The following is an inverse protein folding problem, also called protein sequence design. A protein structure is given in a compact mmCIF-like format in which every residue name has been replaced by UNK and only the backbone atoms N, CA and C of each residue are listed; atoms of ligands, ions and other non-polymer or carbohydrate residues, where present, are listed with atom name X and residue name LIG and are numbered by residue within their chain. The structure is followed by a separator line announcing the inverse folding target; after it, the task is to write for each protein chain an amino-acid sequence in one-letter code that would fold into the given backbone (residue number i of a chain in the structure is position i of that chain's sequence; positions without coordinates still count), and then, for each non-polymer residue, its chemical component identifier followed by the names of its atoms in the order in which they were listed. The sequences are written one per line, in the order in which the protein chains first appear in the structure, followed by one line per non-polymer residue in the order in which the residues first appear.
data_IF_929865203731
#
_entry.id   IF_929865203731
#
_cell.length_a   1.000
_cell.length_b   1.000
_cell.length_c   1.000
_cell.angle_alpha   90.00
_cell.angle_beta   90.00
_cell.angle_gamma   90.00
#
_symmetry.space_group_name_H-M   'P 1'
#
loop_
_entity.id
_entity.type
_entity.pdbx_description
1 polymer ?
#
# COMPACT_ATOMS: atom_id res chain seq x y z
N UNK A 1 -62.34 -35.70 -14.72
CA UNK A 1 -61.28 -35.80 -15.47
C UNK A 1 -60.51 -34.85 -15.04
N UNK A 2 -59.72 -34.52 -13.69
CA UNK A 2 -58.75 -33.63 -13.44
C UNK A 2 -57.26 -33.64 -13.82
N UNK A 3 -56.88 -32.98 -14.52
CA UNK A 3 -55.78 -32.94 -15.22
C UNK A 3 -54.86 -31.90 -14.26
N UNK A 4 -54.21 -32.31 -13.21
CA UNK A 4 -53.53 -31.33 -12.28
C UNK A 4 -52.45 -31.19 -13.09
N UNK A 5 -52.03 -29.79 -13.27
CA UNK A 5 -50.84 -29.32 -13.92
C UNK A 5 -50.03 -28.90 -12.49
N UNK A 6 -49.47 -29.99 -12.48
CA UNK A 6 -47.54 -29.56 -12.00
C UNK A 6 -47.12 -28.19 -12.34
N UNK A 7 -47.16 -27.24 -11.82
CA UNK A 7 -46.02 -26.04 -12.39
C UNK A 7 -44.79 -26.25 -11.56
N UNK A 8 -43.30 -26.80 -12.00
CA UNK A 8 -42.40 -26.64 -11.93
C UNK A 8 -42.19 -25.22 -10.83
N UNK A 9 -42.16 -25.13 -9.86
CA UNK A 9 -41.35 -23.90 -9.36
C UNK A 9 -39.75 -23.71 -9.88
N UNK A 10 -39.29 -22.92 -10.39
CA UNK A 10 -38.17 -22.76 -10.88
C UNK A 10 -37.80 -21.42 -9.63
N UNK A 11 -37.31 -22.08 -7.96
CA UNK A 11 -36.67 -21.37 -7.25
C UNK A 11 -35.47 -20.95 -8.07
N UNK A 12 -35.05 -19.97 -8.97
CA UNK A 12 -33.48 -19.50 -9.05
C UNK A 12 -32.68 -18.59 -8.00
N UNK A 13 -32.26 -19.45 -7.19
CA UNK A 13 -31.56 -18.80 -6.18
C UNK A 13 -30.35 -18.69 -7.17
N UNK A 14 -30.16 -16.76 -7.32
CA UNK A 14 -29.25 -16.27 -7.98
C UNK A 14 -29.06 -15.78 -6.57
N UNK A 15 -28.14 -16.54 -5.35
CA UNK A 15 -26.82 -16.01 -4.72
C UNK A 15 -25.83 -15.78 -5.51
N UNK A 16 -25.68 -13.96 -5.71
CA UNK A 16 -24.80 -13.21 -6.63
C UNK A 16 -23.83 -13.73 -5.44
N UNK A 17 -22.49 -13.90 -5.75
CA UNK A 17 -21.24 -14.22 -4.77
C UNK A 17 -20.74 -12.61 -5.09
N UNK A 18 -21.48 -11.75 -3.88
CA UNK A 18 -20.75 -10.20 -3.67
C UNK A 18 -19.53 -11.52 -3.11
N UNK A 19 -18.39 -11.23 -3.86
CA UNK A 19 -16.76 -11.75 -3.97
C UNK A 19 -16.59 -10.11 -3.10
N UNK A 20 -16.67 -10.35 -1.92
CA UNK A 20 -16.52 -9.10 -0.74
C UNK A 20 -15.15 -8.56 -1.09
N UNK A 21 -14.66 -7.40 -1.93
CA UNK A 21 -13.46 -6.78 -1.45
C UNK A 21 -13.52 -6.52 -0.56
N UNK A 22 -13.18 -7.69 0.52
CA UNK A 22 -12.79 -6.95 1.80
C UNK A 22 -11.88 -5.31 1.61
N UNK A 23 -11.38 -4.71 2.45
CA UNK A 23 -10.56 -4.25 2.59
C UNK A 23 -9.27 -4.00 2.09
N UNK A 24 -8.66 -3.67 1.17
CA UNK A 24 -7.41 -4.26 0.52
C UNK A 24 -6.11 -3.46 1.34
N UNK A 25 -6.46 -4.01 2.84
CA UNK A 25 -5.58 -3.91 3.73
C UNK A 25 -4.47 -4.71 3.97
N UNK A 26 -2.99 -4.43 2.97
CA UNK A 26 -1.85 -4.91 3.50
C UNK A 26 -1.76 -5.90 2.50
N UNK A 27 -1.52 -5.67 1.31
CA UNK A 27 -0.18 -6.65 0.99
C UNK A 27 0.96 -6.65 2.23
N UNK A 28 1.72 -7.61 3.31
CA UNK A 28 2.07 -7.63 4.18
C UNK A 28 3.39 -6.14 3.83
N UNK A 29 3.50 -6.10 5.22
CA UNK A 29 4.90 -4.61 4.62
C UNK A 29 6.19 -5.54 4.16
N UNK A 30 6.49 -5.05 3.38
CA UNK A 30 7.71 -5.57 3.16
C UNK A 30 8.87 -5.12 4.48
N UNK A 31 9.54 -6.32 4.80
CA UNK A 31 10.84 -5.73 5.84
C UNK A 31 11.71 -4.54 5.58
N UNK A 32 11.85 -3.90 7.01
CA UNK A 32 11.95 -2.70 7.11
C UNK A 32 11.40 -1.39 6.35
N UNK A 33 9.91 -1.73 6.21
CA UNK A 33 8.64 -0.82 6.00
C UNK A 33 8.37 -0.19 7.17
N UNK A 34 8.26 -0.89 8.22
CA UNK A 34 7.93 -0.05 9.80
C UNK A 34 9.31 0.95 10.53
N UNK A 35 10.64 0.40 9.39
CA UNK A 35 11.39 1.92 10.25
C UNK A 35 11.11 3.00 9.49
N UNK A 36 10.09 2.95 8.68
CA UNK A 36 9.86 4.52 7.69
C UNK A 36 8.76 5.05 8.66
N UNK A 37 7.43 4.16 9.10
CA UNK A 37 6.23 4.48 9.61
C UNK A 37 6.79 5.02 10.83
N UNK A 38 7.61 5.26 11.31
CA UNK A 38 7.88 5.69 12.57
C UNK A 38 8.05 7.43 12.93
N UNK A 39 8.42 7.58 11.54
CA UNK A 39 8.58 9.13 11.65
C UNK A 39 7.76 9.62 10.27
N UNK A 40 7.16 8.34 8.99
CA UNK A 40 6.73 8.80 8.27
C UNK A 40 4.93 8.87 8.16
N UNK A 41 4.58 9.06 8.79
CA UNK A 41 3.71 9.13 9.32
C UNK A 41 2.42 8.25 8.13
N UNK A 42 1.67 7.95 8.10
CA UNK A 42 0.30 7.90 7.41
C UNK A 42 -0.64 9.11 6.75
N UNK A 43 -0.33 9.99 7.95
CA UNK A 43 -1.78 10.94 7.32
C UNK A 43 -0.61 12.66 7.70
N UNK A 44 -1.18 13.50 6.95
CA UNK A 44 -0.13 14.61 7.48
C UNK A 44 -0.35 15.38 8.58
N UNK A 45 0.47 15.34 9.06
CA UNK A 45 0.77 16.20 10.67
C UNK A 45 0.92 17.51 10.31
N UNK A 46 -0.01 18.56 10.58
CA UNK A 46 0.52 19.73 10.14
C UNK A 46 1.56 20.55 11.34
N UNK A 47 2.40 21.45 10.14
CA UNK A 47 3.63 21.55 10.53
C UNK A 47 4.80 20.68 11.12
N UNK A 48 4.62 19.70 10.13
CA UNK A 48 5.71 18.48 10.21
C UNK A 48 6.53 18.85 9.18
N UNK A 49 7.90 18.82 9.73
CA UNK A 49 9.19 18.68 8.75
C UNK A 49 9.01 17.67 8.48
N UNK A 50 8.50 16.29 8.28
CA UNK A 50 8.69 15.07 8.10
C UNK A 50 7.98 14.57 7.10
N UNK A 51 7.88 14.81 5.73
CA UNK A 51 6.75 14.32 4.87
C UNK A 51 6.58 12.96 4.46
N UNK A 52 4.62 13.43 4.38
CA UNK A 52 4.02 12.31 3.89
C UNK A 52 4.60 11.70 3.07
N UNK A 53 4.84 10.10 3.02
CA UNK A 53 5.10 9.05 1.55
C UNK A 53 4.41 8.16 1.21
N UNK A 54 3.16 8.07 2.11
CA UNK A 54 2.10 7.39 1.78
C UNK A 54 1.33 7.86 0.31
N UNK A 55 0.79 6.78 -0.72
CA UNK A 55 0.35 7.37 -2.17
C UNK A 55 1.31 7.96 -3.27
N UNK A 56 2.60 8.42 -2.56
CA UNK A 56 3.34 9.10 -3.79
C UNK A 56 4.03 7.83 -4.70
N UNK A 57 4.47 8.25 -5.80
CA UNK A 57 5.17 7.63 -6.74
C UNK A 57 5.98 6.51 -6.55
N UNK A 58 6.26 5.35 -6.66
CA UNK A 58 6.97 4.57 -6.24
C UNK A 58 8.70 5.01 -6.74
N UNK A 59 8.44 5.21 -8.16
CA UNK A 59 9.81 5.99 -8.77
C UNK A 59 10.06 6.79 -8.05
N UNK A 60 9.21 8.09 -7.71
CA UNK A 60 9.55 9.20 -6.97
C UNK A 60 10.23 8.84 -5.47
N UNK A 61 9.62 7.91 -4.41
CA UNK A 61 10.28 7.06 -3.11
C UNK A 61 11.99 6.86 -3.76
N UNK A 62 11.83 6.06 -5.07
CA UNK A 62 13.02 5.16 -5.06
C UNK A 62 14.03 6.52 -5.33
N UNK A 63 13.89 7.50 -6.20
CA UNK A 63 14.46 8.19 -6.56
C UNK A 63 15.18 9.20 -5.09
N UNK A 64 14.52 9.75 -4.58
CA UNK A 64 14.96 9.77 -3.15
C UNK A 64 15.94 9.27 -2.18
N UNK A 65 15.60 7.98 -1.97
CA UNK A 65 16.12 7.11 -1.62
C UNK A 65 17.44 6.86 -1.62
N UNK A 66 17.60 7.00 -3.17
CA UNK A 66 18.97 6.50 -3.83
C UNK A 66 19.72 7.93 -3.67
N UNK A 67 19.38 8.93 -3.71
CA UNK A 67 20.28 10.47 -3.53
C UNK A 67 20.57 10.83 -2.18
N UNK A 68 19.52 10.53 -1.04
CA UNK A 68 19.85 10.63 0.53
C UNK A 68 21.04 9.33 0.68
N UNK A 69 21.38 7.96 0.25
CA UNK A 69 22.45 7.22 0.24
C UNK A 69 23.43 7.49 -0.33
N UNK A 70 23.56 8.36 -1.61
CA UNK A 70 24.19 8.83 -2.01
C UNK A 70 25.13 10.26 -1.62
N UNK A 71 24.41 10.74 -0.64
CA UNK A 71 24.83 11.67 -0.49
C UNK A 71 24.54 13.33 -1.37
N UNK A 72 23.84 13.09 -2.79
CA UNK A 72 23.33 13.74 -3.68
C UNK A 72 22.46 14.92 -2.95
N UNK A 73 21.88 14.30 -2.12
CA UNK A 73 20.85 15.18 -1.49
C UNK A 73 21.20 14.92 -0.21
N UNK A 74 21.58 16.56 0.30
CA UNK A 74 22.28 16.33 1.94
C UNK A 74 20.95 16.02 2.94
N UNK A 75 20.96 15.47 3.63
CA UNK A 75 20.20 14.99 5.32
C UNK A 75 20.87 14.38 6.38
N UNK A 76 20.20 14.56 7.22
CA UNK A 76 21.23 14.24 8.78
C UNK A 76 20.59 12.59 8.78
N UNK A 77 19.41 12.67 8.58
CA UNK A 77 18.63 11.07 9.32
C UNK A 77 18.29 10.24 8.14
N UNK A 78 17.90 11.12 7.16
CA UNK A 78 17.67 10.24 5.96
C UNK A 78 18.80 9.59 5.29
N UNK A 79 20.34 10.13 5.18
CA UNK A 79 21.35 9.46 4.58
C UNK A 79 21.81 8.58 5.07
N UNK A 80 21.45 8.78 6.54
CA UNK A 80 21.68 7.39 7.29
C UNK A 80 20.82 6.41 6.91
N UNK A 81 19.39 6.23 7.18
CA UNK A 81 18.42 5.49 7.06
C UNK A 81 18.95 4.73 5.71
N UNK A 82 18.88 5.36 4.81
CA UNK A 82 19.05 5.37 3.41
C UNK A 82 19.75 4.18 2.82
N UNK A 83 21.19 4.64 3.63
CA UNK A 83 22.55 3.60 3.61
C UNK A 83 22.04 2.43 4.18
N UNK A 84 21.29 1.55 4.95
CA UNK A 84 20.50 0.60 5.64
C UNK A 84 19.50 -0.31 4.64
N UNK A 85 19.54 0.37 3.26
CA UNK A 85 19.07 -0.58 2.03
C UNK A 85 19.13 -0.43 1.12
N UNK A 86 19.30 -1.81 0.28
CA UNK A 86 19.82 -1.89 -0.74
C UNK A 86 18.93 -1.21 -1.83
N UNK A 87 19.18 -1.64 -3.27
CA UNK A 87 17.96 -0.78 -4.31
C UNK A 87 16.46 -2.11 -4.47
N UNK A 88 16.81 -3.43 -3.67
CA UNK A 88 15.82 -4.47 -4.08
C UNK A 88 14.59 -4.48 -3.30
N UNK A 89 15.40 -3.88 -1.68
CA UNK A 89 14.84 -3.50 -0.59
C UNK A 89 13.96 -1.69 -0.94
N UNK A 90 14.73 -1.14 -1.24
CA UNK A 90 14.11 0.27 -1.59
C UNK A 90 12.96 0.11 -2.41
N UNK A 91 13.12 -0.31 -3.79
CA UNK A 91 12.19 -0.39 -4.79
C UNK A 91 10.97 -2.03 -4.09
N UNK A 92 10.95 -2.10 -2.92
CA UNK A 92 9.84 -3.14 -2.30
C UNK A 92 9.43 -2.68 -1.45
N UNK A 93 10.05 -1.62 -0.53
CA UNK A 93 9.05 -0.65 0.39
C UNK A 93 8.63 0.55 -0.25
N UNK A 94 9.00 1.11 -1.73
CA UNK A 94 8.33 2.36 -2.50
C UNK A 94 6.93 1.75 -2.73
N UNK A 95 6.81 0.47 -3.70
CA UNK A 95 5.79 0.02 -4.08
C UNK A 95 4.56 -0.29 -3.25
N UNK A 96 5.37 -0.88 -2.05
CA UNK A 96 4.03 -0.91 -0.82
C UNK A 96 3.42 0.42 -0.86
N UNK A 97 4.23 1.41 -0.33
CA UNK A 97 4.41 2.75 0.39
C UNK A 97 3.26 3.80 -0.91
N UNK A 98 3.81 3.39 -2.19
CA UNK A 98 2.73 4.17 -3.37
C UNK A 98 1.29 2.99 -3.38
N UNK A 99 1.16 2.14 -2.84
CA UNK A 99 -0.45 1.63 -3.01
C UNK A 99 -1.00 1.77 -1.92
N UNK A 100 -0.40 2.37 -0.57
CA UNK A 100 -1.34 2.91 0.89
C UNK A 100 -1.93 4.31 0.13
N UNK A 101 -3.48 4.37 1.18
CA UNK A 101 -4.16 5.29 0.97
C UNK A 101 -3.84 7.13 1.27
N UNK A 102 -3.63 8.11 1.03
CA UNK A 102 -2.80 8.97 1.44
C UNK A 102 -3.92 9.56 2.48
#
# INVERSE_FOLDING_TARGET
MIQRLLLPVLASALLGALAGAGPVWAADAPPGASSCTGCHASGQIADSVIPRIAGRKAADIVQFMREYRSGAWPSSIMGRIAKGFDDQQTEAIAAWFAAQPE
#
